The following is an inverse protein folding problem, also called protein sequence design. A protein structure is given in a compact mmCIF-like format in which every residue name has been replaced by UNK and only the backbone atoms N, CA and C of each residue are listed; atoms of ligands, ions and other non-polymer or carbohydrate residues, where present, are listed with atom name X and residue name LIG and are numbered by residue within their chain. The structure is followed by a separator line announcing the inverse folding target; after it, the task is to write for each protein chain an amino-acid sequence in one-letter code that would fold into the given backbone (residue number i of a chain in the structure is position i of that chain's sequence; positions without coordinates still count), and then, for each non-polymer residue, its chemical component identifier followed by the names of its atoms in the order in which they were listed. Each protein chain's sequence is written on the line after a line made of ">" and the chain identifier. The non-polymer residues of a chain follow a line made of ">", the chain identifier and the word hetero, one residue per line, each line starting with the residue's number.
data_IF_693768380353
#
_entry.id   IF_693768380353
#
_cell.length_a   1.000
_cell.length_b   1.000
_cell.length_c   1.000
_cell.angle_alpha   90.00
_cell.angle_beta   90.00
_cell.angle_gamma   90.00
#
_symmetry.space_group_name_H-M   'P 1'
#
loop_
_entity.id
_entity.type
_entity.pdbx_description
1 polymer ?
#
# COMPACT_ATOMS: atom_id res chain seq x y z
N UNK A 1 -14.09 18.61 1.27
CA UNK A 1 -12.83 18.20 0.94
C UNK A 1 -12.74 17.14 1.56
N UNK A 2 -12.69 16.66 3.10
CA UNK A 2 -13.16 15.38 3.44
C UNK A 2 -14.20 14.70 3.19
N UNK A 3 -15.50 14.83 2.95
CA UNK A 3 -16.48 13.85 2.41
C UNK A 3 -16.21 13.46 1.05
N UNK A 4 -14.97 14.05 -0.03
CA UNK A 4 -14.80 13.87 -1.14
C UNK A 4 -13.37 12.58 -0.59
N UNK A 5 -12.56 12.77 0.34
CA UNK A 5 -11.94 12.04 0.09
C UNK A 5 -12.53 10.54 1.11
N UNK A 6 -13.69 10.94 1.94
CA UNK A 6 -14.20 9.71 2.23
C UNK A 6 -15.10 8.69 0.59
N UNK A 7 -16.06 9.45 -0.06
CA UNK A 7 -16.45 9.42 -1.31
C UNK A 7 -15.42 8.51 -1.94
N UNK A 8 -14.05 9.11 -2.15
CA UNK A 8 -12.72 8.20 -3.01
C UNK A 8 -12.50 6.61 -2.47
N UNK A 9 -12.45 6.36 -1.00
CA UNK A 9 -12.45 5.45 -0.10
C UNK A 9 -13.60 4.30 -0.12
N UNK A 10 -14.53 5.33 -0.24
CA UNK A 10 -16.03 3.96 -0.09
C UNK A 10 -16.62 3.27 -1.38
N UNK A 11 -16.06 3.38 -2.89
CA UNK A 11 -16.55 2.61 -3.89
C UNK A 11 -15.81 1.56 -4.14
N UNK A 12 -16.59 0.40 -3.89
CA UNK A 12 -16.08 -0.97 -3.60
C UNK A 12 -15.27 -1.52 -5.03
N UNK A 13 -14.05 -2.99 -4.75
CA UNK A 13 -13.65 -3.53 -5.61
C UNK A 13 -12.56 -3.25 -7.04
N UNK A 14 -12.91 -1.69 -7.59
CA UNK A 14 -12.65 -1.35 -9.11
C UNK A 14 -11.36 -0.26 -8.62
N UNK A 15 -10.20 -0.70 -8.99
CA UNK A 15 -9.09 0.26 -9.53
C UNK A 15 -9.16 1.85 -9.57
N UNK A 16 -9.00 2.15 -8.91
CA UNK A 16 -8.86 3.69 -8.63
C UNK A 16 -7.73 4.09 -8.77
N UNK A 17 -7.46 4.73 -10.24
CA UNK A 17 -6.86 5.83 -10.49
C UNK A 17 -6.32 7.02 -10.32
N UNK A 18 -5.94 8.28 -9.69
CA UNK A 18 -5.71 9.00 -9.68
C UNK A 18 -4.72 10.29 -10.18
N UNK A 19 -5.18 10.78 -11.10
CA UNK A 19 -4.37 11.31 -12.02
C UNK A 19 -3.43 12.69 -11.72
N UNK A 20 -3.61 13.21 -10.48
CA UNK A 20 -3.14 14.83 -10.38
C UNK A 20 -1.75 14.73 -9.89
N UNK A 21 -1.14 15.92 -9.68
CA UNK A 21 0.08 16.32 -9.66
C UNK A 21 -0.04 16.93 -8.05
N UNK A 22 0.04 16.10 -7.55
CA UNK A 22 0.08 16.62 -5.78
C UNK A 22 0.70 15.46 -4.93
N UNK A 23 2.15 15.79 -4.47
CA UNK A 23 2.92 15.40 -3.52
C UNK A 23 2.08 15.11 -2.21
N UNK A 24 0.97 14.85 -2.37
CA UNK A 24 -0.11 14.82 -1.22
C UNK A 24 -0.94 13.25 -1.48
N UNK A 25 -1.07 12.74 -2.69
CA UNK A 25 -1.16 11.95 -2.89
C UNK A 25 -0.57 10.49 -2.49
N UNK A 26 0.60 10.52 -2.78
CA UNK A 26 1.82 9.53 -2.14
C UNK A 26 1.18 9.21 -0.81
N UNK A 27 1.48 10.22 0.00
CA UNK A 27 1.15 10.19 1.54
C UNK A 27 -0.11 9.52 1.38
N UNK A 28 -1.21 9.75 0.88
CA UNK A 28 -2.00 9.38 1.32
C UNK A 28 -2.01 7.94 1.29
N UNK A 29 -1.69 7.81 -0.03
CA UNK A 29 -2.51 6.01 -0.89
C UNK A 29 -1.15 5.44 -0.19
N UNK A 30 0.03 5.63 0.00
CA UNK A 30 1.06 5.04 0.41
C UNK A 30 1.64 4.79 1.59
N UNK A 31 0.97 5.62 3.18
CA UNK A 31 1.43 6.07 4.16
C UNK A 31 -0.60 5.93 5.31
N UNK A 32 -1.14 6.72 4.35
CA UNK A 32 -2.29 6.47 5.23
C UNK A 32 -3.30 6.07 5.44
N UNK A 33 -3.97 5.43 3.84
CA UNK A 33 -4.66 4.39 3.46
C UNK A 33 -4.13 2.83 4.05
N UNK A 34 -2.96 2.51 4.23
CA UNK A 34 -2.59 1.14 4.61
C UNK A 34 -2.72 1.44 6.34
N UNK A 35 -2.71 2.50 6.54
CA UNK A 35 -2.27 2.61 8.49
C UNK A 35 -4.21 2.99 8.77
N UNK A 36 -4.96 3.25 7.49
CA UNK A 36 -6.25 3.35 8.33
C UNK A 36 -7.13 1.84 7.97
N UNK A 37 -6.61 1.63 6.61
CA UNK A 37 -6.92 0.12 6.56
C UNK A 37 -6.66 -0.76 7.80
N UNK A 38 -5.66 -0.97 8.60
CA UNK A 38 -4.99 -1.72 9.27
C UNK A 38 -5.86 -1.34 10.34
N UNK A 39 -6.31 -0.31 11.19
CA UNK A 39 -6.41 0.69 12.23
C UNK A 39 -7.91 0.18 12.34
N UNK A 40 -8.41 -0.33 11.19
CA UNK A 40 -9.85 -0.80 10.93
C UNK A 40 -10.05 -2.36 10.93
N UNK A 41 -8.92 -2.64 10.42
CA UNK A 41 -9.26 -4.23 10.32
C UNK A 41 -7.24 -5.25 10.39
N UNK A 42 -7.30 -5.65 11.64
CA UNK A 42 -5.71 -5.97 11.95
C UNK A 42 -5.63 -7.02 11.34
N UNK A 43 -6.33 -7.96 10.67
CA UNK A 43 -6.33 -9.05 9.91
C UNK A 43 -6.11 -9.00 8.71
N UNK A 44 -5.48 -7.78 7.60
CA UNK A 44 -5.06 -7.51 6.35
C UNK A 44 -3.89 -7.63 6.30
N UNK A 45 -3.82 -8.31 5.10
CA UNK A 45 -2.45 -8.31 4.29
C UNK A 45 -1.86 -7.13 3.20
N UNK A 46 -1.08 -6.53 3.43
CA UNK A 46 -1.17 -5.56 2.67
C UNK A 46 -0.02 -5.42 2.09
N UNK A 47 0.41 -5.38 0.37
CA UNK A 47 1.48 -5.56 0.02
C UNK A 47 1.52 -4.01 -0.84
N UNK A 48 2.79 -3.01 -0.02
CA UNK A 48 2.54 -1.87 -0.64
C UNK A 48 3.93 -2.07 -1.71
N UNK A 49 3.74 -1.52 -3.08
CA UNK A 49 4.19 -1.71 -4.21
C UNK A 49 5.21 -0.43 -4.33
N UNK A 50 5.95 0.18 -5.06
CA UNK A 50 6.56 1.27 -5.40
C UNK A 50 7.60 1.40 -6.36
N UNK A 51 8.51 1.77 -7.34
CA UNK A 51 9.50 1.84 -8.22
C UNK A 51 10.30 1.30 -7.16
N UNK A 52 10.54 1.53 -6.41
CA UNK A 52 11.92 0.76 -5.54
C UNK A 52 11.71 0.83 -4.30
N UNK A 53 12.07 -0.40 -4.07
CA UNK A 53 12.32 -1.11 -2.77
C UNK A 53 12.51 -0.28 -1.76
N UNK A 54 13.41 0.61 -1.71
CA UNK A 54 13.91 1.97 -0.85
C UNK A 54 12.92 2.97 -0.56
N UNK A 55 12.09 3.22 -1.81
CA UNK A 55 10.99 4.34 -1.39
C UNK A 55 9.99 3.25 -0.64
N UNK A 56 9.49 2.02 -0.91
CA UNK A 56 8.96 1.30 -0.19
C UNK A 56 8.87 1.27 1.03
N UNK A 57 10.56 1.13 1.31
CA UNK A 57 10.69 0.42 3.17
C UNK A 57 10.34 1.93 3.69
N UNK A 58 11.02 3.22 3.28
CA UNK A 58 10.82 4.52 4.09
C UNK A 58 9.48 4.90 3.76
N UNK A 59 8.41 4.60 3.29
CA UNK A 59 7.30 4.65 3.66
C UNK A 59 6.27 3.45 4.80
N UNK A 60 6.75 2.08 4.79
CA UNK A 60 6.28 1.50 5.52
C UNK A 60 7.32 1.82 7.02
N UNK A 61 8.76 1.84 7.18
CA UNK A 61 9.37 2.76 8.55
C UNK A 61 8.49 4.12 8.88
N UNK A 62 7.78 5.13 8.16
CA UNK A 62 7.16 5.93 8.51
C UNK A 62 5.31 5.68 8.89
N UNK A 63 5.20 4.80 8.77
CA UNK A 63 4.12 3.95 8.77
C UNK A 63 4.09 3.36 10.31
N UNK A 64 5.25 2.70 10.32
CA UNK A 64 6.00 2.32 11.93
C UNK A 64 5.67 3.10 12.90
N UNK A 65 6.71 4.23 12.22
CA UNK A 65 6.28 5.36 13.56
C UNK A 65 5.36 5.94 13.94
N UNK A 66 4.61 5.98 12.69
CA UNK A 66 2.74 6.47 13.33
C UNK A 66 2.20 5.94 14.62
N UNK A 67 2.46 4.46 13.85
CA UNK A 67 2.30 3.54 15.01
C UNK A 67 2.73 3.43 16.79
N UNK A 68 4.03 3.86 16.20
CA UNK A 68 4.35 3.71 17.73
C UNK A 68 4.76 4.49 18.20
N UNK A 69 4.78 6.33 17.69
CA UNK A 69 5.04 7.33 18.74
C UNK A 69 3.64 8.57 18.25
N UNK A 70 3.22 8.33 17.23
CA UNK A 70 2.20 9.60 17.14
C UNK A 70 0.70 9.13 17.86
N UNK A 71 1.07 10.22 18.77
CA UNK A 71 -0.34 10.04 19.81
C UNK A 71 -1.50 10.07 19.41
N UNK A 72 -2.11 11.27 18.00
CA UNK A 72 -3.28 11.01 17.99
C UNK A 72 -3.50 10.16 16.93
N UNK A 73 -2.75 8.78 16.59
CA UNK A 73 -2.46 7.34 15.84
C UNK A 73 -3.15 6.59 17.23
N UNK A 74 -2.28 6.61 17.52
CA UNK A 74 -2.75 5.60 18.98
C UNK A 74 -3.72 6.40 19.58
N UNK A 75 -4.49 7.63 19.87
CA UNK A 75 -5.75 7.91 20.06
C UNK A 75 -7.42 7.61 19.17
N UNK A 76 -6.47 7.47 17.80
CA UNK A 76 -7.63 7.21 17.14
C UNK A 76 -7.77 5.36 17.22
N UNK A 77 -6.93 4.89 16.96
CA UNK A 77 -6.45 3.42 17.01
C UNK A 77 -5.83 2.62 18.06
N UNK A 78 -6.24 2.84 19.23
CA UNK A 78 -6.20 2.29 20.77
C UNK A 78 -4.85 1.02 20.60
N UNK A 79 -6.10 -0.26 19.64
CA UNK A 79 -5.62 -1.34 19.75
C UNK A 79 -4.83 -1.93 18.87
N UNK A 80 -4.08 -0.57 18.07
CA UNK A 80 -3.07 -1.12 16.66
C UNK A 80 -1.52 -1.04 17.34
N UNK A 81 -0.68 -1.95 17.55
CA UNK A 81 0.23 -2.53 17.74
C UNK A 81 0.81 -2.90 17.24
N UNK A 82 2.63 -2.87 17.00
CA UNK A 82 3.28 -3.64 16.38
C UNK A 82 4.12 -4.81 17.25
N UNK A 83 4.05 -6.39 16.65
CA UNK A 83 4.70 -7.20 17.58
C UNK A 83 5.76 -7.89 16.61
N UNK A 84 5.99 -7.13 15.51
CA UNK A 84 7.43 -7.60 14.80
C UNK A 84 7.61 -6.67 13.83
N UNK A 85 8.67 -6.20 13.25
CA UNK A 85 9.12 -5.24 12.58
C UNK A 85 10.63 -6.19 12.31
N UNK A 86 11.13 -5.85 10.94
CA UNK A 86 12.38 -6.63 10.41
C UNK A 86 12.45 -5.68 8.62
N UNK A 87 13.14 -5.31 8.34
CA UNK A 87 13.31 -4.64 7.01
C UNK A 87 12.42 -4.83 5.70
N UNK A 88 11.80 -4.42 5.12
CA UNK A 88 10.46 -4.57 4.22
C UNK A 88 9.34 -5.12 4.72
N UNK A 89 9.03 -5.44 5.85
CA UNK A 89 7.59 -6.15 6.46
C UNK A 89 7.76 -5.45 7.94
N UNK A 90 6.71 -5.18 8.55
CA UNK A 90 5.88 -4.71 9.74
C UNK A 90 4.59 -5.94 10.16
N UNK A 91 4.33 -6.76 11.11
CA UNK A 91 3.04 -7.12 11.95
C UNK A 91 2.71 -6.42 12.76
N UNK A 92 1.22 -6.60 12.53
CA UNK A 92 0.91 -6.10 14.06
C UNK A 92 -0.14 -7.07 14.59
N UNK A 93 -0.90 -7.02 16.12
CA UNK A 93 -1.06 -7.89 16.99
C UNK A 93 -2.39 -8.34 15.66
N UNK A 94 -2.72 -9.83 15.68
CA UNK A 94 -3.95 -10.05 15.50
C UNK A 94 -4.32 -11.02 15.93
N UNK A 95 -5.82 -11.37 15.97
CA UNK A 95 -6.38 -12.65 16.61
C UNK A 95 -5.98 -13.86 15.95
N UNK A 96 -5.73 -13.82 14.86
CA UNK A 96 -5.54 -15.36 14.05
C UNK A 96 -4.16 -15.03 13.47
N UNK A 97 -3.45 -15.82 14.16
CA UNK A 97 -1.23 -16.30 13.53
C UNK A 97 -1.88 -17.19 12.36
N UNK A 98 -1.37 -16.44 11.71
CA UNK A 98 -0.71 -16.11 10.01
C UNK A 98 0.70 -16.19 9.77
N UNK A 99 1.02 -17.04 8.82
CA UNK A 99 2.63 -16.63 8.63
C UNK A 99 2.93 -15.74 7.84
N UNK A 100 1.98 -14.55 7.06
CA UNK A 100 2.02 -13.34 6.43
C UNK A 100 2.58 -12.47 7.26
N UNK A 101 3.04 -11.50 6.42
CA UNK A 101 3.16 -9.87 7.48
C UNK A 101 1.88 -8.98 7.59
N UNK A 102 1.95 -8.13 8.14
CA UNK A 102 0.74 -7.39 7.93
C UNK A 102 0.63 -5.92 6.73
N UNK A 103 1.74 -5.79 6.96
CA UNK A 103 2.64 -5.19 5.53
C UNK A 103 3.43 -5.08 5.04
N UNK A 104 3.85 -5.69 3.55
CA UNK A 104 5.23 -6.37 2.85
C UNK A 104 5.23 -4.60 1.84
N UNK A 105 6.41 -4.22 2.35
CA UNK A 105 7.21 -3.26 1.01
C UNK A 105 7.93 -3.92 0.28
N UNK A 106 7.63 -3.67 -1.11
CA UNK A 106 8.71 -4.04 -2.33
C UNK A 106 8.73 -2.82 -3.56
N UNK A 107 9.64 -3.49 -4.02
CA UNK A 107 9.74 -2.73 -5.56
C UNK A 107 8.39 -3.53 -6.97
N UNK A 108 8.33 -2.68 -7.63
CA UNK A 108 7.93 -3.21 -8.92
C UNK A 108 8.94 -4.06 -9.74
N UNK A 109 8.30 -5.08 -10.08
CA UNK A 109 9.07 -6.19 -10.85
C UNK A 109 9.52 -7.45 -10.01
N UNK A 110 9.82 -7.23 -8.39
CA UNK A 110 10.06 -8.42 -7.47
C UNK A 110 9.32 -9.52 -7.67
N UNK A 111 9.69 -10.70 -7.06
CA UNK A 111 8.99 -11.78 -7.83
C UNK A 111 7.89 -11.93 -6.45
N UNK A 112 6.84 -11.92 -6.55
CA UNK A 112 5.63 -12.34 -5.83
C UNK A 112 5.19 -13.66 -5.02
N UNK A 113 6.45 -14.37 -5.73
CA UNK A 113 5.46 -16.08 -5.02
C UNK A 113 5.53 -16.43 -3.72
N UNK A 114 4.60 -17.18 -3.55
CA UNK A 114 4.25 -17.60 -1.99
C UNK A 114 3.36 -16.31 -1.40
N UNK A 115 3.44 -15.05 -1.52
CA UNK A 115 2.86 -14.14 -1.04
C UNK A 115 1.25 -14.19 -1.11
N UNK A 116 0.14 -13.64 -0.03
CA UNK A 116 -1.14 -13.98 -0.11
C UNK A 116 -1.15 -12.20 0.56
N UNK A 117 -2.28 -11.43 -0.50
CA UNK A 117 -2.71 -10.08 0.21
C UNK A 117 -3.72 -10.14 -0.29
N UNK A 118 -4.35 -9.15 1.03
CA UNK A 118 -5.69 -8.68 0.70
C UNK A 118 -5.72 -7.40 0.39
N UNK A 119 -5.11 -6.50 0.31
CA UNK A 119 -4.83 -5.14 -0.75
C UNK A 119 -3.80 -5.51 -1.03
N UNK A 120 -3.39 -4.49 -2.60
CA UNK A 120 -2.40 -4.60 -2.80
C UNK A 120 -2.29 -2.94 -3.14
N UNK A 121 -1.31 -2.05 -2.66
CA UNK A 121 -0.97 -0.60 -2.63
C UNK A 121 0.15 -0.61 -3.78
N UNK A 122 -0.16 0.21 -5.00
CA UNK A 122 0.67 0.61 -5.98
C UNK A 122 1.26 2.36 -6.12
N UNK A 123 1.94 2.38 -5.67
CA UNK A 123 2.47 3.87 -5.35
C UNK A 123 3.51 4.42 -6.21
N UNK A 124 3.46 5.15 -7.49
CA UNK A 124 4.37 6.08 -7.92
C UNK A 124 5.10 4.79 -8.51
N UNK A 125 4.88 3.85 -9.17
CA UNK A 125 4.83 2.68 -9.89
C UNK A 125 5.72 2.94 -11.30
N UNK A 126 5.40 4.04 -11.76
CA UNK A 126 5.81 4.10 -13.39
C UNK A 126 7.06 4.85 -13.55
N UNK A 127 8.22 4.33 -12.73
CA UNK A 127 9.64 5.33 -13.59
C UNK A 127 9.62 5.05 -14.51
N UNK A 128 10.12 6.07 -15.35
CA UNK A 128 10.73 6.46 -16.59
C UNK A 128 11.07 5.39 -17.79
N UNK A 129 11.08 3.93 -17.54
CA UNK A 129 12.33 2.96 -18.22
C UNK A 129 11.40 1.96 -18.41
N UNK A 130 10.39 1.48 -18.01
CA UNK A 130 9.86 -0.07 -18.36
C UNK A 130 8.14 -0.38 -18.25
N UNK A 131 7.22 0.52 -18.94
CA UNK A 131 5.66 0.05 -18.85
C UNK A 131 5.32 -1.14 -19.29
N UNK A 132 6.05 -1.70 -20.32
CA UNK A 132 5.31 -2.67 -21.00
C UNK A 132 5.74 -4.06 -20.19
N UNK A 133 7.17 -3.98 -19.39
CA UNK A 133 6.76 -5.07 -18.08
C UNK A 133 5.97 -5.12 -16.85
N UNK A 134 5.88 -4.04 -16.62
CA UNK A 134 4.92 -3.61 -15.69
C UNK A 134 3.52 -3.75 -15.94
N UNK A 135 3.10 -3.50 -17.04
CA UNK A 135 1.87 -4.03 -17.07
C UNK A 135 1.39 -5.71 -17.14
N UNK A 136 2.58 -6.69 -17.61
CA UNK A 136 2.53 -8.02 -17.73
C UNK A 136 3.18 -8.66 -16.02
N UNK A 137 3.57 -7.69 -15.46
CA UNK A 137 3.85 -8.33 -14.08
C UNK A 137 2.95 -7.38 -13.01
N UNK A 138 1.69 -6.49 -13.41
CA UNK A 138 0.74 -6.41 -12.83
C UNK A 138 -0.42 -6.97 -13.35
N UNK A 139 -0.82 -7.94 -14.40
CA UNK A 139 -1.61 -9.24 -14.61
C UNK A 139 -1.17 -10.47 -13.64
N UNK A 140 0.31 -10.37 -13.29
CA UNK A 140 0.76 -11.38 -12.38
C UNK A 140 0.00 -11.05 -10.73
N UNK A 141 0.68 -9.69 -10.85
CA UNK A 141 0.51 -9.56 -8.75
C UNK A 141 -1.06 -9.36 -8.68
N UNK A 142 -2.03 -9.27 -9.42
CA UNK A 142 -3.77 -9.58 -9.72
C UNK A 142 -3.79 -10.67 -8.89
N UNK A 143 -3.48 -11.66 -9.54
CA UNK A 143 -3.87 -13.30 -9.45
C UNK A 143 -3.17 -13.50 -7.69
N UNK A 144 -2.89 -12.69 -6.91
CA UNK A 144 -2.30 -13.29 -5.89
C UNK A 144 -3.19 -12.42 -4.58
N UNK A 145 -4.14 -11.49 -5.12
CA UNK A 145 -5.13 -11.07 -4.35
C UNK A 145 -5.78 -12.23 -3.72
N UNK A 146 -6.06 -12.38 -2.56
CA UNK A 146 -7.75 -13.10 -2.52
C UNK A 146 -8.94 -12.64 -3.25
N UNK A 147 -9.98 -14.06 -3.29
CA UNK A 147 -11.05 -13.35 -3.78
C UNK A 147 -11.41 -12.55 -3.35
N UNK A 148 -11.92 -11.39 -4.08
CA UNK A 148 -12.69 -10.10 -3.62
C UNK A 148 -11.56 -9.16 -2.62
N UNK A 149 -10.22 -9.24 -3.19
CA UNK A 149 -8.96 -8.71 -2.61
C UNK A 149 -9.06 -6.96 -3.35
N UNK A 150 -9.04 -6.38 -2.63
CA UNK A 150 -8.31 -4.72 -3.35
C UNK A 150 -7.18 -4.53 -3.93
N UNK A 151 -6.92 -3.80 -4.96
CA UNK A 151 -5.94 -3.20 -5.86
C UNK A 151 -6.33 -1.61 -6.20
N UNK A 152 -5.28 -0.56 -5.08
CA UNK A 152 -5.51 0.30 -5.01
C UNK A 152 -3.83 1.12 -5.91
N UNK A 153 -4.31 1.75 -6.72
CA UNK A 153 -3.09 2.26 -8.04
C UNK A 153 -2.71 4.03 -7.97
N UNK A 154 -2.14 4.54 -7.77
CA UNK A 154 -1.17 5.58 -7.52
C UNK A 154 -0.68 6.16 -8.43
N UNK A 155 -0.19 6.66 -9.86
CA UNK A 155 0.81 7.14 -10.14
C UNK A 155 0.48 8.09 -10.74
N UNK A 156 1.93 9.65 -10.75
CA UNK A 156 2.32 10.44 -11.39
C UNK A 156 2.37 10.18 -12.71
N UNK A 157 1.75 11.15 -13.82
CA UNK A 157 1.85 10.98 -15.11
C UNK A 157 3.01 11.27 -15.35
N UNK A 158 4.34 10.67 -15.99
CA UNK A 158 5.12 11.22 -16.57
C UNK A 158 4.64 12.45 -17.57
N UNK A 159 4.79 13.77 -17.77
CA UNK A 159 4.18 14.52 -18.52
C UNK A 159 4.58 14.14 -20.01
N UNK A 160 3.21 14.68 -20.61
CA UNK A 160 3.42 14.24 -22.47
C UNK A 160 4.61 14.88 -22.52
N UNK A 161 6.03 14.27 -23.23
CA UNK A 161 7.11 14.74 -23.65
C UNK A 161 7.47 13.86 -24.61
N UNK A 162 6.68 13.91 -25.85
CA UNK A 162 7.28 13.56 -27.35
C UNK A 162 7.28 12.26 -27.71
N UNK A 163 5.86 11.52 -28.10
CA UNK A 163 6.16 11.08 -29.37
C UNK A 163 6.83 11.36 -30.36
#
# INVERSE_FOLDING_TARGET
>A
EIESLCQLVSSESQLKKIDEYDYGYSVIVGIAYPLWRLGMDHQLRIILVTDTTKSADHKLEFIKHLITDDEIVKEVFPDLSIVKYQQGALTVDRSCIVPDHSIESMATGTALLGRRADIMIFDNIIGTNNITNVQGWFKHARCKLKIGGECVIYSEKIGEKGI
#
